data_IF_957817032716
#
_entry.id   IF_957817032716
#
_cell.length_a   1.000
_cell.length_b   1.000
_cell.length_c   1.000
_cell.angle_alpha   90.00
_cell.angle_beta   90.00
_cell.angle_gamma   90.00
#
_symmetry.space_group_name_H-M   'P 1'
#
loop_
_entity.id
_entity.type
_entity.pdbx_description
1 polymer ?
#
# COMPACT_ATOMS: atom_id res chain seq x y z
N UNK A 1 16.31 -5.04 -0.73
CA UNK A 1 15.78 -5.99 -1.48
C UNK A 1 14.46 -5.49 -2.28
N UNK A 2 14.09 -5.36 -3.58
CA UNK A 2 13.04 -4.62 -4.43
C UNK A 2 11.95 -5.43 -4.39
N UNK A 3 10.71 -5.24 -3.47
CA UNK A 3 9.60 -6.57 -3.60
C UNK A 3 8.66 -5.57 -4.48
N UNK A 4 8.27 -6.69 -5.28
CA UNK A 4 7.56 -6.32 -6.49
C UNK A 4 6.33 -7.33 -5.98
N UNK A 5 5.20 -6.74 -6.34
CA UNK A 5 3.86 -7.09 -6.01
C UNK A 5 3.16 -6.58 -7.43
N UNK A 6 2.45 -7.74 -7.93
CA UNK A 6 1.46 -7.36 -8.95
C UNK A 6 0.20 -8.11 -8.46
N UNK A 7 -0.87 -7.53 -8.35
CA UNK A 7 -2.58 -7.82 -8.17
C UNK A 7 -3.18 -7.22 -10.14
N UNK A 8 -3.31 -8.72 -10.20
CA UNK A 8 -4.35 -8.14 -11.58
C UNK A 8 -6.15 -8.20 -11.38
N UNK A 9 -6.84 -8.92 -10.00
CA UNK A 9 -7.68 -8.78 -9.28
C UNK A 9 -7.72 -8.90 -7.59
N UNK A 10 -9.33 -8.14 -7.49
CA UNK A 10 -10.00 -7.95 -6.21
C UNK A 10 -9.68 -9.64 -5.66
N UNK A 11 -9.71 -10.54 -6.04
CA UNK A 11 -9.21 -11.94 -5.23
C UNK A 11 -8.06 -11.71 -5.12
N UNK A 12 -6.89 -11.29 -5.98
CA UNK A 12 -5.43 -10.82 -5.56
C UNK A 12 -5.60 -10.25 -4.38
N UNK A 13 -6.12 -9.57 -3.69
CA UNK A 13 -5.53 -8.63 -2.73
C UNK A 13 -5.47 -8.94 -1.60
N UNK A 14 -4.29 -8.88 -0.64
CA UNK A 14 -3.60 -9.60 0.69
C UNK A 14 -3.28 -8.58 1.36
N UNK A 15 -3.87 -8.71 2.40
CA UNK A 15 -3.17 -8.05 3.67
C UNK A 15 -1.23 -8.08 3.71
N UNK A 16 -0.74 -6.65 4.09
CA UNK A 16 0.39 -6.90 4.14
C UNK A 16 1.24 -7.83 5.48
N UNK A 17 0.48 -8.20 6.35
CA UNK A 17 1.02 -9.35 6.94
C UNK A 17 1.16 -10.73 6.70
N UNK A 18 0.45 -10.87 5.30
CA UNK A 18 0.29 -12.49 4.24
C UNK A 18 1.39 -12.15 3.47
N UNK A 19 1.73 -11.10 2.79
CA UNK A 19 2.72 -10.82 2.17
C UNK A 19 3.94 -11.32 2.74
N UNK A 20 4.33 -10.41 3.47
CA UNK A 20 5.44 -10.27 4.42
C UNK A 20 6.20 -11.25 5.46
N UNK A 21 7.20 -11.65 4.93
CA UNK A 21 7.18 -13.18 5.69
C UNK A 21 8.16 -12.79 6.94
N UNK A 22 7.77 -13.90 8.20
CA UNK A 22 7.91 -13.88 9.60
C UNK A 22 9.44 -12.69 9.96
N UNK A 23 10.08 -13.01 9.17
CA UNK A 23 11.43 -11.92 9.46
C UNK A 23 11.60 -10.54 8.55
N UNK A 24 10.47 -10.25 8.18
CA UNK A 24 10.20 -8.79 8.03
C UNK A 24 9.96 -7.59 8.97
N UNK A 25 10.77 -6.92 9.48
CA UNK A 25 10.17 -5.67 10.08
C UNK A 25 9.04 -5.30 10.27
N UNK A 26 8.43 -4.93 8.97
CA UNK A 26 7.64 -4.45 8.28
C UNK A 26 6.30 -5.06 8.51
N UNK A 27 6.53 -6.55 9.03
CA UNK A 27 5.22 -7.34 8.94
C UNK A 27 4.33 -6.61 9.78
N UNK A 28 4.36 -6.59 11.09
CA UNK A 28 3.50 -5.87 11.78
C UNK A 28 3.31 -4.13 12.06
N UNK A 29 3.84 -3.61 11.43
CA UNK A 29 3.78 -2.40 11.19
C UNK A 29 2.97 -1.69 10.80
N UNK A 30 1.88 -2.64 9.89
CA UNK A 30 0.61 -2.43 9.15
C UNK A 30 -0.40 -3.15 9.61
N UNK A 31 -1.05 -3.09 10.46
CA UNK A 31 -2.27 -3.64 10.76
C UNK A 31 -3.45 -3.41 9.55
N UNK A 32 -4.06 -4.67 9.92
CA UNK A 32 -5.30 -4.16 8.60
C UNK A 32 -4.88 -3.84 7.14
N UNK A 33 -3.73 -3.76 7.00
CA UNK A 33 -3.49 -2.95 5.64
C UNK A 33 -3.34 -4.14 4.69
N UNK A 34 -3.71 -3.62 3.38
CA UNK A 34 -3.68 -4.42 2.27
C UNK A 34 -2.96 -3.56 1.41
N UNK A 35 -2.23 -4.39 0.47
CA UNK A 35 -1.40 -4.15 -0.85
C UNK A 35 -2.10 -3.66 -1.71
N UNK A 36 -1.55 -2.21 -2.53
CA UNK A 36 -1.55 -1.77 -3.56
C UNK A 36 -0.89 -1.38 -4.20
N UNK A 37 -0.66 -2.00 -5.63
CA UNK A 37 1.05 -2.58 -6.16
C UNK A 37 0.24 -1.98 -7.93
N UNK A 38 0.77 -0.87 -7.77
CA UNK A 38 0.47 -0.42 -9.65
C UNK A 38 1.64 -1.49 -10.33
N UNK A 39 0.95 -2.14 -11.45
CA UNK A 39 1.94 -2.65 -12.29
C UNK A 39 3.12 -1.61 -13.10
N UNK A 40 2.99 -0.82 -13.31
CA UNK A 40 3.13 0.16 -14.11
C UNK A 40 4.20 1.34 -13.88
N UNK A 41 4.80 1.57 -12.40
CA UNK A 41 5.34 2.53 -11.69
C UNK A 41 6.32 2.20 -10.94
N UNK A 42 6.54 0.72 -10.51
CA UNK A 42 8.06 -0.20 -10.58
C UNK A 42 9.01 0.36 -9.64
N UNK A 43 8.62 0.97 -8.33
CA UNK A 43 9.57 1.83 -7.41
C UNK A 43 8.95 1.68 -6.11
N UNK A 44 7.84 1.31 -5.52
CA UNK A 44 6.85 1.85 -4.30
C UNK A 44 6.02 1.03 -4.45
N UNK A 45 5.68 0.09 -3.17
CA UNK A 45 4.43 -0.39 -2.72
C UNK A 45 4.15 0.49 -1.81
N UNK A 46 2.25 0.50 -2.06
CA UNK A 46 1.47 0.71 -1.51
C UNK A 46 0.21 0.38 -0.46
N UNK A 47 0.31 0.98 0.92
CA UNK A 47 -1.01 -0.04 1.55
C UNK A 47 -2.09 0.64 1.84
N UNK A 48 -3.43 0.62 1.72
CA UNK A 48 -4.16 1.16 2.55
C UNK A 48 -4.95 0.71 3.89
N UNK A 49 -5.19 1.35 4.97
CA UNK A 49 -5.74 1.06 5.76
C UNK A 49 -7.42 0.60 5.87
N UNK A 50 -7.91 -0.74 5.84
CA UNK A 50 -9.07 -1.24 6.17
C UNK A 50 -9.43 -0.87 7.73
N UNK A 51 -10.92 -0.59 7.51
CA UNK A 51 -12.01 -1.36 8.68
C UNK A 51 -12.67 -1.98 8.54
N UNK A 52 -13.67 -2.64 9.88
CA UNK A 52 -14.59 -3.35 9.52
C UNK A 52 -16.36 -2.64 8.71
N UNK A 53 -16.13 -1.47 8.42
CA UNK A 53 -17.11 -0.94 7.57
C UNK A 53 -16.95 -0.36 6.18
N UNK A 54 -15.56 -0.73 5.80
CA UNK A 54 -14.91 -0.36 4.63
C UNK A 54 -14.81 1.34 3.86
N UNK A 55 -14.71 2.11 5.45
CA UNK A 55 -14.55 3.51 4.97
C UNK A 55 -13.29 4.05 3.94
N UNK A 56 -13.69 5.09 3.83
CA UNK A 56 -12.49 5.45 2.83
C UNK A 56 -11.18 5.87 3.66
N UNK A 57 -9.73 4.80 3.41
CA UNK A 57 -9.12 4.78 4.19
C UNK A 57 -7.52 5.11 3.99
N UNK A 58 -6.55 5.37 5.06
CA UNK A 58 -5.78 5.92 5.30
C UNK A 58 -4.71 5.35 4.00
N UNK A 59 -3.85 5.97 3.21
CA UNK A 59 -2.64 4.87 2.32
C UNK A 59 -1.21 5.34 3.11
N UNK A 60 -0.21 4.74 3.26
CA UNK A 60 0.94 4.51 3.64
C UNK A 60 1.90 3.98 2.51
N UNK A 61 3.29 4.28 2.37
CA UNK A 61 3.86 3.60 1.67
C UNK A 61 4.97 2.40 2.22
N UNK A 62 5.02 1.49 1.51
CA UNK A 62 5.89 0.56 1.96
C UNK A 62 7.71 0.26 1.58
N UNK A 63 8.16 1.08 2.79
CA UNK A 63 9.50 1.53 2.26
C UNK A 63 10.98 0.92 3.76
N UNK A 64 10.43 -0.10 4.71
CA UNK A 64 11.32 -0.97 4.91
C UNK A 64 12.09 -0.35 6.45
N UNK A 65 11.18 0.57 7.07
CA UNK A 65 11.79 1.28 8.01
C UNK A 65 11.05 1.92 9.23
N UNK A 66 10.09 2.65 8.66
CA UNK A 66 8.88 3.69 9.15
C UNK A 66 7.78 3.44 8.36
N UNK A 67 6.75 3.91 9.27
CA UNK A 67 5.62 3.89 8.71
C UNK A 67 5.13 5.40 7.71
N UNK A 68 5.38 5.44 6.96
CA UNK A 68 5.11 6.70 5.82
C UNK A 68 3.99 7.14 5.61
N UNK A 69 2.60 7.91 5.95
CA UNK A 69 1.57 8.34 5.32
C UNK A 69 1.69 8.78 4.28
N UNK A 70 1.09 8.61 3.34
CA UNK A 70 1.15 9.39 1.94
C UNK A 70 -0.29 10.08 1.78
N UNK A 71 -1.34 9.64 1.74
CA UNK A 71 -2.55 10.33 1.89
C UNK A 71 -3.62 9.99 3.30
N UNK A 72 -4.47 10.82 3.68
CA UNK A 72 -5.64 10.56 4.82
C UNK A 72 -6.44 9.52 4.23
N UNK A 73 -7.02 9.23 3.03
CA UNK A 73 -7.62 8.61 2.02
C UNK A 73 -7.43 8.33 1.48
N UNK A 74 -8.27 7.00 0.81
CA UNK A 74 -7.80 6.18 -0.56
C UNK A 74 -8.21 6.97 -1.79
N UNK A 75 -9.59 7.58 -1.65
CA UNK A 75 -9.70 9.01 -2.79
C UNK A 75 -8.78 9.93 -2.77
N UNK A 76 -8.33 10.29 -1.92
CA UNK A 76 -7.32 11.47 -1.80
C UNK A 76 -6.36 10.80 -2.48
N UNK A 77 -5.45 9.96 -1.95
CA UNK A 77 -4.82 8.95 -2.96
C UNK A 77 -4.71 8.61 -4.50
N UNK A 78 -5.98 8.36 -4.60
CA UNK A 78 -6.33 8.14 -6.13
C UNK A 78 -6.24 9.42 -6.78
N UNK A 79 -6.68 10.37 -6.35
CA UNK A 79 -6.89 11.74 -7.07
C UNK A 79 -5.37 12.09 -6.98
N UNK A 80 -4.25 11.85 -6.39
CA UNK A 80 -3.23 12.36 -6.29
C UNK A 80 -2.27 11.51 -7.66
N UNK A 81 -2.75 10.28 -7.48
CA UNK A 81 -1.96 9.53 -7.98
C UNK A 81 -2.29 9.23 -9.57
N UNK A 82 -3.14 9.85 -9.85
CA UNK A 82 -4.11 9.98 -11.35
C UNK A 82 -3.73 10.93 -12.37
N UNK A 83 -3.78 12.05 -10.96
CA UNK A 83 -3.39 13.85 -11.78
C UNK A 83 -2.34 13.95 -11.58
N UNK A 84 -0.93 13.75 -10.77
CA UNK A 84 0.44 13.76 -10.82
C UNK A 84 0.98 12.67 -10.61
N UNK A 85 1.26 11.34 -11.19
CA UNK A 85 1.78 10.67 -10.55
C UNK A 85 3.38 10.67 -10.49
N UNK A 86 4.15 12.10 -11.08
CA UNK A 86 5.28 12.57 -10.47
C UNK A 86 5.51 13.02 -9.20
N UNK A 87 4.05 13.48 -8.54
CA UNK A 87 4.57 14.24 -7.42
C UNK A 87 4.67 13.15 -6.12
N UNK A 88 4.45 11.98 -6.73
CA UNK A 88 4.27 10.80 -5.29
C UNK A 88 6.01 10.16 -5.43
N UNK A 89 6.81 10.57 -6.24
CA UNK A 89 8.56 9.85 -6.57
C UNK A 89 9.13 10.43 -5.34
#
# INVERSE_FOLDING_TARGET
MKIIFTFVSLAEFQSVETLLSCGDKDKFLYPNCFVISDFLVWCWGYAVQLDQIGSDGVVYQLAGSQKIKIADSFTAFLNQYLIDSDELL
#
